data_IF_497492848266
#
_entry.id   IF_497492848266
#
_cell.length_a   1.000
_cell.length_b   1.000
_cell.length_c   1.000
_cell.angle_alpha   90.00
_cell.angle_beta   90.00
_cell.angle_gamma   90.00
#
_symmetry.space_group_name_H-M   'P 1'
#
loop_
_entity.id
_entity.type
_entity.pdbx_description
1 polymer ?
#
# COMPACT_ATOMS: atom_id res chain seq x y z
N UNK A 1 8.03 0.86 -20.99
CA UNK A 1 6.72 0.37 -21.16
C UNK A 1 6.72 -0.16 -20.08
N UNK A 2 6.25 -0.19 -19.00
CA UNK A 2 5.83 -1.11 -17.37
C UNK A 2 4.98 -2.00 -17.41
N UNK A 3 4.14 -2.30 -18.24
CA UNK A 3 3.21 -3.23 -18.51
C UNK A 3 2.50 -3.35 -19.90
N UNK A 4 1.90 -4.74 -20.14
CA UNK A 4 1.54 -4.59 -21.40
C UNK A 4 0.23 -5.37 -21.19
N UNK A 5 -0.53 -5.73 -22.09
CA UNK A 5 -1.59 -6.07 -21.89
C UNK A 5 -2.07 -7.70 -22.47
N UNK A 6 -2.34 -8.55 -22.15
CA UNK A 6 -2.64 -9.90 -22.10
C UNK A 6 -3.99 -9.85 -22.83
N UNK A 7 -4.90 -9.99 -24.10
CA UNK A 7 -5.97 -10.55 -24.09
C UNK A 7 -6.04 -11.82 -24.20
N UNK A 8 -6.70 -13.14 -23.02
CA UNK A 8 -6.91 -14.73 -23.17
C UNK A 8 -8.71 -14.84 -24.09
N UNK A 9 -9.41 -15.56 -23.57
CA UNK A 9 -10.70 -15.88 -24.36
C UNK A 9 -11.39 -15.60 -22.65
N UNK A 10 -10.48 -15.84 -21.73
CA UNK A 10 -11.35 -15.66 -20.14
C UNK A 10 -11.39 -14.39 -19.56
N UNK A 11 -10.93 -13.19 -20.38
CA UNK A 11 -10.67 -12.05 -20.07
C UNK A 11 -9.46 -10.92 -20.42
N UNK A 12 -9.32 -9.76 -20.05
CA UNK A 12 -8.18 -9.45 -20.55
C UNK A 12 -7.78 -9.02 -19.22
N UNK A 13 -5.87 -9.57 -18.81
CA UNK A 13 -5.11 -9.31 -18.21
C UNK A 13 -4.16 -8.66 -18.54
N UNK A 14 -2.85 -7.99 -17.52
CA UNK A 14 -2.22 -6.70 -17.38
C UNK A 14 -0.87 -7.50 -16.82
N UNK A 15 -0.03 -8.01 -17.76
CA UNK A 15 1.37 -8.65 -17.28
C UNK A 15 2.40 -6.98 -17.46
N UNK A 16 3.03 -7.15 -16.30
CA UNK A 16 4.36 -6.35 -16.12
C UNK A 16 5.41 -6.39 -17.88
N UNK A 17 6.06 -5.96 -17.78
CA UNK A 17 7.02 -6.10 -18.75
C UNK A 17 8.47 -6.26 -17.85
N UNK A 18 9.41 -7.44 -18.78
CA UNK A 18 10.79 -7.30 -17.83
C UNK A 18 11.32 -6.31 -16.90
N UNK A 19 10.91 -5.05 -17.79
CA UNK A 19 11.39 -3.88 -17.19
C UNK A 19 10.66 -3.26 -15.69
N UNK A 20 8.98 -3.29 -16.16
CA UNK A 20 8.14 -3.49 -14.89
C UNK A 20 8.54 -4.46 -13.71
N UNK A 21 9.30 -5.63 -13.43
CA UNK A 21 9.53 -6.57 -12.77
C UNK A 21 10.82 -6.09 -12.09
N UNK A 22 11.66 -5.54 -12.74
CA UNK A 22 13.13 -5.10 -12.12
C UNK A 22 12.93 -4.16 -11.15
N UNK A 23 11.48 -2.96 -11.66
CA UNK A 23 11.38 -1.61 -10.66
C UNK A 23 10.89 -2.28 -9.80
N UNK A 24 9.63 -3.30 -10.11
CA UNK A 24 8.76 -3.52 -9.11
C UNK A 24 9.86 -4.55 -7.54
N UNK A 25 11.12 -5.21 -8.15
CA UNK A 25 11.93 -5.99 -7.38
C UNK A 25 12.83 -4.85 -6.61
N UNK A 26 13.40 -4.02 -7.29
CA UNK A 26 14.03 -3.14 -6.51
C UNK A 26 13.21 -2.10 -5.58
N UNK A 27 11.97 -1.90 -5.46
CA UNK A 27 10.89 -1.43 -4.22
C UNK A 27 10.80 -2.20 -3.27
N UNK A 28 10.97 -3.31 -3.73
CA UNK A 28 10.44 -4.42 -2.32
C UNK A 28 11.85 -4.46 -1.77
N UNK A 29 13.23 -4.38 -2.68
CA UNK A 29 14.36 -4.84 -2.05
C UNK A 29 14.65 -3.47 -0.61
N UNK A 30 14.35 -2.49 -1.56
CA UNK A 30 14.46 -0.97 -1.05
C UNK A 30 13.68 -0.91 0.17
N UNK A 31 11.99 -1.63 0.40
CA UNK A 31 11.45 -1.37 1.60
C UNK A 31 11.73 -2.83 2.54
N UNK A 32 11.99 -3.81 2.38
CA UNK A 32 12.96 -4.66 2.86
C UNK A 32 13.91 -4.29 3.60
N UNK A 33 15.03 -3.42 2.90
CA UNK A 33 16.25 -2.51 3.51
C UNK A 33 16.14 -2.29 4.24
N UNK A 34 15.00 -1.13 4.55
CA UNK A 34 14.61 0.01 5.34
C UNK A 34 14.32 -0.74 6.78
N UNK A 35 13.56 -1.90 6.27
CA UNK A 35 13.19 -3.18 7.41
C UNK A 35 14.33 -3.52 8.41
N UNK A 36 15.44 -3.73 7.55
CA UNK A 36 16.41 -4.60 8.26
C UNK A 36 17.34 -3.54 8.58
N UNK A 37 17.55 -2.00 8.05
CA UNK A 37 18.52 -1.32 8.75
C UNK A 37 18.17 -1.17 9.87
N UNK A 38 17.09 -0.51 10.21
CA UNK A 38 16.06 -0.32 11.57
C UNK A 38 16.29 -1.18 12.48
N UNK A 39 16.78 -1.63 12.88
CA UNK A 39 17.19 -2.82 13.85
C UNK A 39 16.10 -2.21 15.15
N UNK A 40 15.34 -2.56 15.73
CA UNK A 40 14.89 -1.89 16.57
C UNK A 40 14.99 -2.72 17.58
N UNK A 41 15.52 -2.13 19.14
CA UNK A 41 16.19 -2.81 20.31
C UNK A 41 15.01 -3.48 21.08
N UNK A 42 14.18 -2.84 21.09
CA UNK A 42 12.69 -3.31 21.69
C UNK A 42 12.39 -4.66 21.74
N UNK A 43 12.26 -5.51 23.24
CA UNK A 43 12.13 -6.65 22.79
C UNK A 43 10.66 -7.32 22.59
N UNK A 44 10.34 -8.01 21.97
CA UNK A 44 8.95 -8.60 21.75
C UNK A 44 8.27 -8.85 23.24
N UNK A 45 7.30 -7.72 23.48
CA UNK A 45 6.71 -7.76 24.91
C UNK A 45 5.20 -8.15 24.34
N UNK A 46 4.58 -9.34 24.75
CA UNK A 46 3.18 -9.54 24.65
C UNK A 46 2.12 -8.15 24.23
N UNK A 47 2.72 -7.17 25.36
CA UNK A 47 1.95 -5.91 25.61
C UNK A 47 1.76 -5.38 23.72
N UNK A 48 3.09 -5.07 23.44
CA UNK A 48 3.53 -4.28 21.92
C UNK A 48 2.47 -5.57 20.93
N UNK A 49 2.30 -7.09 21.08
CA UNK A 49 1.48 -7.47 20.25
C UNK A 49 0.03 -7.62 20.16
N UNK A 50 -0.39 -7.23 21.31
CA UNK A 50 -1.82 -7.25 21.51
C UNK A 50 -2.31 -5.64 21.62
N UNK A 51 -1.49 -4.80 21.66
CA UNK A 51 -1.73 -3.54 21.33
C UNK A 51 -1.74 -3.01 20.00
N UNK A 52 -0.71 -3.72 18.95
CA UNK A 52 -1.03 -3.78 17.66
C UNK A 52 -1.95 -4.57 17.01
N UNK A 53 -2.27 -5.46 17.32
CA UNK A 53 -3.49 -6.20 17.17
C UNK A 53 -4.83 -5.34 17.06
N UNK A 54 -4.88 -4.85 18.76
CA UNK A 54 -6.12 -3.78 18.90
C UNK A 54 -6.42 -2.91 17.29
N UNK A 55 -4.79 -2.32 17.46
CA UNK A 55 -5.28 -0.70 16.95
C UNK A 55 -5.49 -1.37 15.09
N UNK A 56 -4.96 -2.78 14.99
CA UNK A 56 -5.72 -3.24 13.18
C UNK A 56 -6.60 -3.75 12.90
N UNK A 57 -7.46 -3.99 14.40
CA UNK A 57 -8.94 -3.97 14.41
C UNK A 57 -9.76 -3.05 14.37
N UNK A 58 -9.08 -1.62 15.08
CA UNK A 58 -9.82 -0.65 15.19
C UNK A 58 -9.90 -0.07 13.87
N UNK A 59 -8.65 0.07 13.34
CA UNK A 59 -8.05 0.21 11.62
C UNK A 59 -9.28 -0.20 10.82
N UNK A 60 -9.31 -1.85 10.98
CA UNK A 60 -10.22 -2.36 10.34
C UNK A 60 -11.92 -2.29 10.33
N UNK A 61 -12.43 -1.90 11.46
CA UNK A 61 -13.52 -1.22 11.76
C UNK A 61 -14.06 -0.01 10.95
N UNK A 62 -12.81 0.95 11.70
CA UNK A 62 -12.97 2.40 10.75
C UNK A 62 -13.16 1.97 9.54
N UNK A 63 -12.49 1.22 8.83
CA UNK A 63 -12.34 1.39 6.93
C UNK A 63 -13.21 0.97 6.73
N UNK A 64 -14.57 0.72 7.28
CA UNK A 64 -16.18 0.24 6.74
C UNK A 64 -16.75 2.07 6.45
N UNK A 65 -16.34 2.77 7.46
CA UNK A 65 -16.42 4.11 7.44
C UNK A 65 -15.73 4.52 6.47
N UNK A 66 -16.45 4.73 4.98
CA UNK A 66 -15.91 5.17 4.02
C UNK A 66 -16.87 6.64 3.87
N UNK A 67 -15.71 7.86 3.66
CA UNK A 67 -16.41 9.41 3.33
C UNK A 67 -16.72 9.56 2.68
N UNK A 68 -15.45 8.54 1.53
CA UNK A 68 -15.59 8.63 0.02
C UNK A 68 -15.29 7.84 -0.70
N UNK A 69 -15.57 7.86 -1.95
CA UNK A 69 -15.32 6.59 -2.80
C UNK A 69 -14.25 7.01 -4.20
N UNK A 70 -13.71 6.74 -4.98
CA UNK A 70 -13.17 7.34 -5.64
C UNK A 70 -13.56 6.47 -6.96
N UNK A 71 -14.14 6.74 -8.32
CA UNK A 71 -14.78 6.00 -9.33
C UNK A 71 -13.58 4.85 -9.89
N UNK A 72 -12.19 5.54 -9.80
CA UNK A 72 -11.46 4.29 -10.31
C UNK A 72 -10.91 3.35 -9.44
N UNK A 73 -11.74 3.07 -7.84
CA UNK A 73 -11.23 2.33 -7.24
C UNK A 73 -10.13 3.06 -5.74
N UNK A 74 -9.98 2.52 -4.78
CA UNK A 74 -9.96 3.23 -3.89
C UNK A 74 -11.02 4.00 -2.96
N UNK A 75 -10.79 4.56 -1.61
CA UNK A 75 -11.42 5.22 -0.87
C UNK A 75 -10.78 6.06 0.25
N UNK A 76 -11.41 6.94 0.84
CA UNK A 76 -11.17 8.13 1.87
C UNK A 76 -11.79 6.94 3.18
N UNK A 77 -10.96 6.44 4.38
CA UNK A 77 -11.53 6.03 5.15
C UNK A 77 -11.49 7.00 6.68
N UNK A 78 -12.09 7.01 7.79
CA UNK A 78 -12.09 7.53 8.96
C UNK A 78 -11.27 7.02 9.91
N UNK A 79 -10.16 7.98 9.44
CA UNK A 79 -8.74 7.67 10.60
C UNK A 79 -8.09 6.00 10.65
N UNK A 80 -8.63 5.16 9.65
CA UNK A 80 -7.97 4.00 9.87
C UNK A 80 -6.50 4.06 9.73
N UNK A 81 -6.04 5.25 9.06
CA UNK A 81 -4.64 4.81 8.54
C UNK A 81 -3.92 5.66 10.00
N UNK A 82 -4.70 6.61 10.22
CA UNK A 82 -4.15 7.31 11.98
C UNK A 82 -3.52 6.21 13.08
N UNK A 83 -4.70 4.89 13.08
CA UNK A 83 -4.23 3.54 14.20
C UNK A 83 -2.92 3.04 13.69
N UNK A 84 -2.68 2.42 12.39
CA UNK A 84 -1.56 1.64 11.82
C UNK A 84 -0.37 2.91 12.62
N UNK A 85 -0.54 3.80 11.57
CA UNK A 85 0.47 4.86 12.45
C UNK A 85 1.13 5.33 13.67
N UNK A 86 0.06 4.82 14.93
CA UNK A 86 0.39 4.86 15.88
C UNK A 86 1.52 4.05 16.30
N UNK A 87 1.53 2.73 15.86
CA UNK A 87 1.80 1.84 16.04
C UNK A 87 3.28 1.59 15.38
N UNK A 88 3.59 2.46 14.53
CA UNK A 88 4.91 2.69 14.14
C UNK A 88 5.42 3.98 15.03
N UNK A 89 4.45 4.71 15.64
CA UNK A 89 4.97 5.95 16.56
C UNK A 89 5.52 5.35 17.96
N UNK A 90 4.42 4.61 18.12
CA UNK A 90 4.97 3.67 19.91
C UNK A 90 6.09 2.81 19.89
N UNK A 91 6.19 1.92 18.62
CA UNK A 91 6.70 0.52 18.78
C UNK A 91 7.60 0.57 17.60
N UNK A 92 8.25 1.90 16.78
CA UNK A 92 9.35 1.68 15.76
C UNK A 92 8.86 1.18 14.68
N UNK A 93 9.93 1.48 13.77
CA UNK A 93 9.80 1.05 12.37
C UNK A 93 9.31 -0.38 12.21
N UNK A 94 10.03 -1.06 12.89
CA UNK A 94 9.97 -2.95 12.33
C UNK A 94 8.40 -3.27 13.15
N UNK A 95 7.72 -2.89 14.29
CA UNK A 95 6.04 -2.95 14.19
C UNK A 95 5.20 -2.36 13.80
N UNK A 96 5.86 -1.30 13.30
CA UNK A 96 5.27 0.12 11.80
C UNK A 96 4.91 -0.83 10.84
N UNK A 97 5.63 -1.23 10.18
CA UNK A 97 5.68 -2.34 8.98
C UNK A 97 5.40 -3.51 8.78
N UNK A 98 5.00 -4.14 10.19
CA UNK A 98 4.85 -5.64 10.08
C UNK A 98 2.96 -5.62 10.58
N UNK A 99 2.85 -4.89 11.02
CA UNK A 99 1.02 -4.01 11.37
C UNK A 99 0.81 -3.33 10.10
N UNK A 100 1.17 -2.55 9.52
CA UNK A 100 0.45 -1.71 8.02
C UNK A 100 0.73 -3.21 7.12
N UNK A 101 1.72 -4.07 6.84
CA UNK A 101 1.89 -5.00 5.94
C UNK A 101 0.53 -5.98 6.40
N UNK A 102 0.27 -5.99 7.46
CA UNK A 102 -0.77 -7.13 8.39
C UNK A 102 -2.62 -6.48 7.63
N UNK A 103 -2.26 -5.26 7.83
CA UNK A 103 -3.25 -4.37 7.68
C UNK A 103 -3.68 -4.50 6.45
N UNK A 104 -2.93 -4.29 5.41
CA UNK A 104 -2.70 -4.53 4.08
C UNK A 104 -3.21 -5.72 3.52
N UNK A 105 -3.00 -6.31 3.84
CA UNK A 105 -3.40 -7.85 3.58
C UNK A 105 -5.28 -7.81 4.08
N UNK A 106 -5.00 -7.92 4.57
CA UNK A 106 -6.71 -7.96 5.68
C UNK A 106 -7.50 -6.69 4.75
N UNK A 107 -6.91 -5.41 4.16
CA UNK A 107 -7.48 -4.79 3.42
C UNK A 107 -7.97 -5.56 2.03
N UNK A 108 -6.81 -6.37 1.61
CA UNK A 108 -7.26 -7.32 0.47
C UNK A 108 -8.06 -7.87 0.47
N UNK A 109 -8.55 -8.66 1.41
CA UNK A 109 -9.72 -9.35 1.88
C UNK A 109 -10.97 -8.62 1.65
N UNK A 110 -10.63 -8.14 2.94
CA UNK A 110 -12.42 -6.66 2.91
C UNK A 110 -12.93 -6.24 1.60
N UNK A 111 -12.06 -5.76 1.74
CA UNK A 111 -12.42 -4.44 -0.31
C UNK A 111 -11.44 -5.45 -1.50
N UNK A 112 -11.40 -6.40 -1.62
CA UNK A 112 -10.89 -6.70 -2.84
C UNK A 112 -10.74 -5.51 -4.14
N UNK A 113 -9.63 -4.99 -5.07
CA UNK A 113 -9.57 -4.34 -6.20
C UNK A 113 -8.10 -4.94 -6.86
N UNK A 114 -8.40 -5.88 -8.13
CA UNK A 114 -7.48 -6.38 -8.53
C UNK A 114 -7.86 -6.29 -9.80
N UNK A 115 -6.92 -5.47 -10.74
CA UNK A 115 -7.19 -5.47 -12.12
C UNK A 115 -5.83 -6.70 -12.38
N UNK A 116 -3.94 -6.82 -12.15
CA UNK A 116 -3.45 -7.42 -11.61
C UNK A 116 -2.50 -7.77 -10.85
N UNK A 117 -2.21 -9.14 -10.92
CA UNK A 117 -0.92 -9.23 -9.42
C UNK A 117 -0.06 -8.62 -9.15
N UNK A 118 0.78 -7.71 -9.98
CA UNK A 118 1.79 -6.49 -9.60
C UNK A 118 0.88 -5.59 -9.38
N UNK A 119 -0.54 -4.91 -9.90
CA UNK A 119 -0.88 -3.62 -8.74
C UNK A 119 -1.44 -4.35 -7.48
N UNK A 120 -2.08 -5.20 -7.50
CA UNK A 120 -2.54 -5.97 -6.08
C UNK A 120 -1.08 -6.04 -4.85
N UNK A 121 0.08 -5.99 -5.26
CA UNK A 121 1.68 -6.07 -4.60
C UNK A 121 1.27 -4.22 -4.26
N UNK A 122 1.86 -3.58 -5.00
CA UNK A 122 1.80 -2.13 -5.03
C UNK A 122 1.09 -1.48 -3.99
N UNK A 123 -0.26 -1.63 -4.85
CA UNK A 123 -1.46 -1.08 -3.43
C UNK A 123 -1.79 -1.45 -2.69
N UNK A 124 -1.91 -3.05 -2.11
CA UNK A 124 -2.08 -3.42 -0.57
C UNK A 124 -0.84 -3.92 -0.19
N UNK A 125 0.28 -4.46 -0.14
CA UNK A 125 1.86 -4.15 0.23
C UNK A 125 2.57 -3.41 0.43
N UNK A 126 2.97 -2.40 -0.35
CA UNK A 126 3.43 -1.06 -0.47
C UNK A 126 3.20 0.30 0.50
N UNK A 127 1.77 0.44 -0.61
CA UNK A 127 1.82 1.17 -0.21
C UNK A 127 0.35 1.52 1.17
N UNK A 128 0.44 0.38 1.41
CA UNK A 128 0.18 0.32 3.14
C UNK A 128 1.81 -0.05 3.81
N UNK A 129 2.03 -0.78 3.73
CA UNK A 129 3.36 -0.86 3.98
C UNK A 129 3.79 0.50 4.61
N UNK A 130 4.08 1.60 3.76
CA UNK A 130 4.42 3.17 3.21
C UNK A 130 3.98 3.63 4.82
N UNK A 131 2.84 3.11 5.57
CA UNK A 131 2.42 3.90 6.99
C UNK A 131 3.74 3.65 7.57
N UNK A 132 3.96 2.23 7.63
CA UNK A 132 5.06 1.31 8.34
C UNK A 132 6.18 2.53 9.03
N UNK A 133 6.56 3.17 8.00
CA UNK A 133 7.46 4.23 7.91
C UNK A 133 7.61 5.20 9.00
N UNK A 134 6.17 5.29 9.28
CA UNK A 134 5.75 6.49 10.32
C UNK A 134 6.71 6.17 11.93
N UNK A 135 7.38 5.40 11.98
CA UNK A 135 8.46 5.19 12.94
C UNK A 135 9.83 5.56 12.88
N UNK A 136 10.41 6.49 11.83
CA UNK A 136 11.27 6.95 11.81
C UNK A 136 11.13 8.28 12.29
N UNK A 137 9.97 9.11 12.27
CA UNK A 137 9.61 9.97 13.04
C UNK A 137 9.07 9.93 14.87
N UNK A 138 9.39 8.66 15.18
CA UNK A 138 8.83 8.23 16.75
C UNK A 138 9.72 9.05 17.83
N UNK A 139 11.17 9.59 17.70
CA UNK A 139 11.64 10.27 18.61
C UNK A 139 12.33 12.04 17.99
N UNK A 140 11.03 12.13 17.06
CA UNK A 140 11.11 13.79 17.17
C UNK A 140 10.13 14.65 17.33
N UNK A 141 10.45 15.86 17.51
CA UNK A 141 9.34 16.85 18.10
C UNK A 141 8.04 16.78 16.90
N UNK A 142 6.68 16.65 17.21
CA UNK A 142 5.51 16.72 16.94
C UNK A 142 6.14 15.05 15.62
N UNK A 143 6.33 13.76 16.32
CA UNK A 143 6.89 13.33 15.39
C UNK A 143 5.30 12.09 14.95
N UNK A 144 4.91 12.13 15.79
CA UNK A 144 3.14 11.68 14.88
C UNK A 144 2.51 12.22 13.82
N UNK A 145 2.56 13.62 14.18
CA UNK A 145 1.96 14.47 12.57
C UNK A 145 3.37 14.52 11.60
N UNK A 146 4.46 14.27 12.07
CA UNK A 146 5.34 13.97 10.52
C UNK A 146 5.55 12.39 9.93
N UNK A 147 4.79 11.76 10.86
CA UNK A 147 4.79 10.11 10.83
C UNK A 147 3.77 9.87 9.77
N UNK A 148 2.83 10.49 9.77
CA UNK A 148 1.19 10.77 10.01
C UNK A 148 1.23 11.01 7.85
N UNK A 149 1.64 12.24 8.14
CA UNK A 149 1.72 12.76 7.08
C UNK A 149 2.83 11.93 5.98
N UNK A 150 3.72 11.53 6.59
CA UNK A 150 4.99 11.16 6.04
C UNK A 150 4.26 9.30 5.47
N UNK A 151 4.01 8.75 5.84
CA UNK A 151 3.24 7.33 5.88
C UNK A 151 1.67 7.74 4.71
N UNK A 152 1.09 8.64 4.78
CA UNK A 152 0.14 8.90 4.07
C UNK A 152 0.85 9.45 2.52
N UNK A 153 1.99 10.40 2.43
CA UNK A 153 2.16 10.83 1.31
C UNK A 153 2.98 9.79 0.57
N UNK A 154 3.40 8.80 1.29
CA UNK A 154 3.99 7.13 0.77
C UNK A 154 3.27 6.54 0.29
N UNK A 155 1.78 5.96 1.01
CA UNK A 155 0.92 5.11 0.50
C UNK A 155 0.31 6.01 -0.67
N UNK A 156 -0.13 7.50 -0.91
CA UNK A 156 -0.41 8.09 -1.99
C UNK A 156 0.60 7.93 -2.90
N UNK A 157 1.78 7.92 -2.77
CA UNK A 157 3.09 7.64 -3.90
C UNK A 157 2.85 6.42 -4.77
N UNK A 158 2.33 5.39 -3.77
CA UNK A 158 2.89 3.94 -4.74
C UNK A 158 1.13 3.64 -5.24
N UNK A 159 -0.01 4.35 -4.68
CA UNK A 159 -0.92 3.98 -5.43
C UNK A 159 -0.89 4.67 -6.77
N UNK A 160 -0.80 6.37 -6.55
CA UNK A 160 -0.61 6.61 -7.73
C UNK A 160 0.72 6.29 -8.64
N UNK A 161 1.89 5.75 -8.66
CA UNK A 161 2.66 4.62 -9.11
C UNK A 161 1.27 3.51 -10.16
N UNK A 162 0.65 2.84 -9.17
CA UNK A 162 0.28 1.73 -9.18
C UNK A 162 -0.60 1.93 -10.16
N UNK A 163 -1.88 3.41 -10.40
CA UNK A 163 -2.46 4.23 -11.08
C UNK A 163 -1.84 4.35 -12.55
N UNK A 164 -1.09 5.00 -12.40
CA UNK A 164 -0.10 5.54 -13.28
C UNK A 164 0.27 4.23 -14.33
N UNK A 165 0.69 3.51 -13.92
CA UNK A 165 1.15 2.28 -14.55
C UNK A 165 0.09 1.42 -15.25
N UNK A 166 -0.83 1.32 -14.55
CA UNK A 166 -2.15 0.45 -15.04
C UNK A 166 -3.02 0.77 -16.08
N UNK A 167 -3.58 2.53 -15.45
CA UNK A 167 -4.55 2.94 -15.88
C UNK A 167 -3.80 3.55 -17.39
N UNK A 168 -2.56 3.73 -17.59
CA UNK A 168 -2.37 4.22 -18.73
C UNK A 168 -1.95 3.24 -20.07
N UNK A 169 -2.13 2.19 -19.45
CA UNK A 169 -2.22 0.62 -20.33
C UNK A 169 -3.37 0.18 -20.46
N UNK A 170 -4.43 0.48 -19.72
CA UNK A 170 -5.75 0.79 -20.29
C UNK A 170 -6.31 1.91 -21.79
N UNK A 171 -6.21 2.89 -20.99
CA UNK A 171 -6.39 4.13 -22.06
C UNK A 171 -6.04 4.33 -23.20
N UNK A 172 -4.35 3.97 -23.39
CA UNK A 172 -3.45 3.31 -24.85
C UNK A 172 -4.30 2.39 -25.62
N UNK A 173 -4.78 1.28 -24.97
CA UNK A 173 -5.59 0.27 -25.57
C UNK A 173 -7.01 0.73 -26.15
N UNK A 174 -7.62 1.25 -25.49
CA UNK A 174 -9.03 1.97 -26.13
C UNK A 174 -8.96 3.03 -27.22
N UNK A 175 -7.93 3.99 -27.35
CA UNK A 175 -7.81 4.23 -28.49
C UNK A 175 -7.58 3.22 -29.25
N UNK A 176 -6.65 2.51 -29.54
CA UNK A 176 -6.66 1.63 -30.40
C UNK A 176 -7.73 0.67 -31.16
N UNK A 177 -8.68 0.53 -30.15
CA UNK A 177 -9.84 -0.21 -30.34
C UNK A 177 -10.76 0.78 -31.29
N UNK A 178 -10.88 2.07 -30.85
CA UNK A 178 -11.68 3.25 -31.34
C UNK A 178 -11.14 3.08 -32.91
N UNK A 179 -9.59 2.80 -32.91
CA UNK A 179 -9.14 3.11 -34.57
C UNK A 179 -9.40 1.83 -35.45
N UNK A 180 -9.51 1.01 -34.99
CA UNK A 180 -9.90 -0.24 -35.69
C UNK A 180 -11.45 -0.41 -36.00
N UNK A 181 -11.97 0.24 -35.28
CA UNK A 181 -13.97 0.31 -35.66
C UNK A 181 -14.24 1.33 -35.62
N UNK A 182 -13.36 2.14 -36.58
CA UNK A 182 -13.60 3.75 -37.82
C UNK A 182 -12.79 3.13 -39.40
#
# INVERSE_FOLDING_TARGET
MLATKIVSEDGISYNLTPLGYVVLIAVVIVMLAVGFIVKDKKTHSVKRLVTSAMAIALATLTSFITIFKMPMGGSVTLFSMLFIVLIGYWYGISAGMTASIAYGVLQLIVNPYIISLPQMFLDYIFAFGALGLSGIFANSRNGLVKGYIAGIAGRFFFSFLSGWIFLRCIHRNSLIVLYYIR
#
